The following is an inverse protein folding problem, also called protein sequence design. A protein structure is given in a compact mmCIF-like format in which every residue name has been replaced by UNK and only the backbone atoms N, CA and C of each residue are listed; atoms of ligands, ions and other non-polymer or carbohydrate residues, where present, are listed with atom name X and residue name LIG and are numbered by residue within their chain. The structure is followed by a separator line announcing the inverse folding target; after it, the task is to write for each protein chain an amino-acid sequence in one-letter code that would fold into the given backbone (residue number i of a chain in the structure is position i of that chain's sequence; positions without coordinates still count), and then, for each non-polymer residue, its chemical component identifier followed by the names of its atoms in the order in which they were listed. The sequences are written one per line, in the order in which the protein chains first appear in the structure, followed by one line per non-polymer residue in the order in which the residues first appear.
data_IF_976999193931
#
_entry.id   IF_976999193931
#
_cell.length_a   1.000
_cell.length_b   1.000
_cell.length_c   1.000
_cell.angle_alpha   90.00
_cell.angle_beta   90.00
_cell.angle_gamma   90.00
#
_symmetry.space_group_name_H-M   'P 1'
#
loop_
_entity.id
_entity.type
_entity.pdbx_description
1 polymer ?
#
# COMPACT_ATOMS: atom_id res chain seq x y z
N UNK A 1 -10.24 -0.23 -18.67
CA UNK A 1 -10.47 -1.61 -19.21
C UNK A 1 -10.14 -1.62 -21.25
N UNK A 2 -10.33 -0.68 -21.89
CA UNK A 2 -9.81 -0.15 -23.44
C UNK A 2 -8.29 -1.00 -23.35
N UNK A 3 -7.59 -1.27 -22.61
CA UNK A 3 -5.94 -1.52 -23.10
C UNK A 3 -6.07 -3.75 -22.63
N UNK A 4 -6.55 -4.18 -21.95
CA UNK A 4 -6.52 -5.05 -21.12
C UNK A 4 -7.57 -6.09 -21.96
N UNK A 5 -8.71 -5.33 -22.18
CA UNK A 5 -9.87 -6.20 -22.72
C UNK A 5 -10.47 -6.82 -21.18
N UNK A 6 -11.32 -7.67 -21.62
CA UNK A 6 -12.50 -8.33 -20.15
C UNK A 6 -12.32 -9.81 -20.28
N UNK A 7 -11.32 -10.19 -20.87
CA UNK A 7 -10.85 -11.94 -21.00
C UNK A 7 -10.60 -12.11 -19.53
N UNK A 8 -10.47 -13.32 -18.65
CA UNK A 8 -10.30 -13.94 -17.29
C UNK A 8 -8.65 -13.94 -17.53
N UNK A 9 -8.35 -13.88 -16.30
CA UNK A 9 -6.67 -13.98 -15.40
C UNK A 9 -6.12 -12.53 -14.94
N UNK A 10 -4.92 -12.34 -15.18
CA UNK A 10 -4.40 -11.57 -14.10
C UNK A 10 -4.59 -10.21 -14.55
N UNK A 11 -4.78 -9.41 -13.67
CA UNK A 11 -5.10 -7.83 -13.37
C UNK A 11 -4.11 -6.85 -14.44
N UNK A 12 -2.86 -7.40 -14.29
CA UNK A 12 -1.67 -6.71 -14.25
C UNK A 12 -0.80 -7.38 -15.31
N UNK A 13 -0.77 -7.70 -16.60
CA UNK A 13 -0.20 -8.26 -17.81
C UNK A 13 1.57 -7.26 -18.16
N UNK A 14 2.06 -7.79 -18.33
CA UNK A 14 3.20 -7.31 -19.20
C UNK A 14 3.13 -6.78 -20.53
N UNK A 15 3.59 -5.73 -21.25
CA UNK A 15 3.26 -5.42 -22.17
C UNK A 15 5.05 -5.28 -23.25
N UNK A 16 5.16 -5.94 -24.09
CA UNK A 16 5.91 -5.63 -24.56
C UNK A 16 6.47 -4.48 -26.03
N UNK A 17 7.76 -4.52 -26.21
CA UNK A 17 8.46 -2.78 -26.35
C UNK A 17 7.46 -2.38 -28.02
N UNK A 18 6.80 -3.53 -28.19
CA UNK A 18 5.55 -3.75 -29.76
C UNK A 18 4.30 -3.17 -29.47
N UNK A 19 4.22 -3.22 -28.05
CA UNK A 19 2.35 -2.59 -27.39
C UNK A 19 2.05 -4.05 -27.40
N UNK A 20 1.87 -5.19 -27.64
CA UNK A 20 1.45 -6.32 -27.03
C UNK A 20 1.39 -6.99 -26.06
N UNK A 21 -0.06 -7.15 -25.44
CA UNK A 21 0.11 -7.64 -23.82
C UNK A 21 0.41 -9.25 -24.24
N UNK A 22 1.15 -9.51 -22.91
CA UNK A 22 1.51 -10.99 -23.00
C UNK A 22 0.14 -10.90 -21.91
N UNK A 23 -0.97 -11.88 -21.81
CA UNK A 23 -1.68 -12.50 -21.05
C UNK A 23 -1.43 -13.93 -20.20
N UNK A 24 -0.56 -12.99 -19.00
CA UNK A 24 0.20 -13.63 -18.01
C UNK A 24 0.04 -12.82 -16.74
N UNK A 25 0.38 -13.10 -15.44
CA UNK A 25 0.69 -12.61 -14.14
C UNK A 25 1.64 -11.53 -14.31
N UNK A 26 2.10 -10.24 -14.44
CA UNK A 26 3.60 -9.22 -13.86
C UNK A 26 4.08 -10.14 -12.86
N UNK A 27 5.48 -10.42 -12.92
CA UNK A 27 5.99 -10.49 -11.80
C UNK A 27 6.40 -9.75 -11.01
N UNK A 28 6.62 -9.83 -9.74
CA UNK A 28 6.86 -8.77 -8.96
C UNK A 28 7.87 -8.31 -8.54
N UNK A 29 9.12 -8.60 -9.09
CA UNK A 29 10.16 -7.68 -9.91
C UNK A 29 10.29 -6.87 -11.23
N UNK A 30 9.01 -7.51 -11.99
CA UNK A 30 8.60 -6.35 -12.83
C UNK A 30 7.99 -5.33 -12.63
N UNK A 31 7.22 -5.48 -11.46
CA UNK A 31 6.14 -3.91 -10.92
C UNK A 31 7.04 -3.45 -9.53
N UNK A 32 8.40 -4.03 -8.91
CA UNK A 32 9.33 -3.34 -8.78
C UNK A 32 9.98 -2.07 -9.61
N UNK A 33 10.67 -2.45 -10.73
CA UNK A 33 11.38 -1.88 -11.90
C UNK A 33 10.51 -1.11 -11.85
N UNK A 34 9.36 -1.27 -12.48
CA UNK A 34 8.18 -0.28 -12.93
C UNK A 34 8.48 0.48 -11.96
N UNK A 35 8.17 0.60 -10.75
CA UNK A 35 7.98 1.91 -9.67
C UNK A 35 9.42 2.44 -9.37
N UNK A 36 10.71 1.50 -9.41
CA UNK A 36 11.96 2.64 -9.53
C UNK A 36 12.19 3.61 -10.46
N UNK A 37 11.83 2.81 -12.06
CA UNK A 37 11.58 3.94 -13.13
C UNK A 37 10.59 5.46 -12.59
N UNK A 38 9.12 4.65 -12.02
CA UNK A 38 8.53 6.31 -12.20
C UNK A 38 8.66 7.04 -10.91
N UNK A 39 9.66 6.65 -9.72
CA UNK A 39 10.31 7.50 -8.60
C UNK A 39 11.37 8.40 -9.33
N UNK A 40 11.99 7.36 -10.32
CA UNK A 40 13.06 8.73 -10.94
C UNK A 40 12.43 9.28 -11.97
N UNK A 41 11.84 8.84 -12.36
CA UNK A 41 10.87 10.37 -13.59
C UNK A 41 10.33 11.50 -12.78
N UNK A 42 9.87 10.59 -11.75
CA UNK A 42 8.88 12.17 -10.33
C UNK A 42 10.08 12.73 -9.50
N UNK A 43 11.07 12.34 -9.56
CA UNK A 43 12.06 12.99 -9.01
C UNK A 43 12.08 12.48 -7.27
N UNK A 44 11.75 11.70 -7.19
CA UNK A 44 11.52 11.27 -6.17
C UNK A 44 12.29 9.98 -5.11
N UNK A 45 12.91 9.94 -4.09
CA UNK A 45 13.62 8.76 -3.56
C UNK A 45 12.92 7.59 -3.69
N UNK A 46 13.82 6.92 -4.36
CA UNK A 46 13.63 4.70 -4.44
C UNK A 46 12.51 4.35 -3.57
N UNK A 47 11.51 3.48 -3.64
CA UNK A 47 10.82 3.20 -2.83
C UNK A 47 10.11 1.69 -3.34
N UNK A 48 9.36 1.17 -2.65
CA UNK A 48 9.37 -0.13 -3.17
C UNK A 48 7.61 -0.31 -2.99
N UNK A 49 7.06 -1.38 -3.38
CA UNK A 49 5.76 -1.77 -3.19
C UNK A 49 5.38 -2.04 -1.79
N UNK A 50 6.10 -2.54 -0.72
CA UNK A 50 5.83 -2.46 0.49
C UNK A 50 5.50 -0.88 1.00
N UNK A 51 6.22 -0.03 0.78
CA UNK A 51 6.47 1.63 1.22
C UNK A 51 4.51 1.83 1.12
N UNK A 52 4.12 1.45 -0.09
CA UNK A 52 3.01 1.69 -0.28
C UNK A 52 1.90 1.35 0.73
N UNK A 53 1.96 0.00 1.09
CA UNK A 53 1.29 -0.66 2.02
C UNK A 53 1.19 -0.17 3.59
N UNK A 54 2.28 0.56 3.66
CA UNK A 54 3.12 1.21 4.67
C UNK A 54 2.61 2.60 4.78
N UNK A 55 2.49 3.48 3.67
CA UNK A 55 1.80 4.75 3.78
C UNK A 55 0.11 4.60 3.99
N UNK A 56 -0.09 3.80 3.18
CA UNK A 56 -1.71 3.32 3.35
C UNK A 56 -2.07 2.86 5.28
N UNK A 57 -1.31 2.24 5.69
CA UNK A 57 -1.32 1.85 7.06
C UNK A 57 -1.70 3.33 7.67
N UNK A 58 -0.32 4.02 7.85
CA UNK A 58 -0.14 5.16 8.50
C UNK A 58 -1.00 5.85 8.33
N UNK A 59 -1.97 6.35 6.89
CA UNK A 59 -2.55 6.93 6.79
C UNK A 59 -3.80 7.26 7.49
N UNK A 60 -4.49 5.92 7.16
CA UNK A 60 -5.35 5.32 8.08
C UNK A 60 -5.72 5.59 9.03
N UNK A 61 -4.19 5.16 9.98
CA UNK A 61 -4.32 5.00 11.04
C UNK A 61 -4.68 6.58 11.97
N UNK A 62 -3.53 7.70 11.32
CA UNK A 62 -3.59 9.21 11.56
C UNK A 62 -4.67 9.48 11.61
N UNK A 63 -5.93 9.14 10.39
CA UNK A 63 -7.35 9.96 10.14
C UNK A 63 -8.07 9.26 11.08
N UNK A 64 -7.41 8.82 12.20
CA UNK A 64 -8.22 7.99 13.30
C UNK A 64 -8.69 6.71 13.61
N UNK A 65 -8.68 5.97 12.34
CA UNK A 65 -9.49 4.62 12.05
C UNK A 65 -8.94 3.96 13.19
N UNK A 66 -10.04 2.85 13.20
CA UNK A 66 -9.36 1.80 14.29
C UNK A 66 -8.07 0.88 13.62
N UNK A 67 -7.64 0.24 14.54
CA UNK A 67 -6.28 -0.53 14.17
C UNK A 67 -7.32 -2.25 13.36
N UNK A 68 -8.33 -2.76 14.10
CA UNK A 68 -9.27 -3.36 13.76
C UNK A 68 -9.32 -3.32 12.15
N UNK A 69 -9.72 -2.41 11.64
CA UNK A 69 -10.66 -1.80 10.51
C UNK A 69 -9.31 -1.68 9.51
N UNK A 70 -8.26 -1.45 10.18
CA UNK A 70 -7.04 -0.88 9.15
C UNK A 70 -6.56 -2.42 8.70
N UNK A 71 -6.45 -3.04 9.88
CA UNK A 71 -5.96 -4.72 9.71
C UNK A 71 -6.65 -5.56 8.56
N UNK A 72 -7.82 -4.84 8.80
CA UNK A 72 -8.65 -5.89 7.91
C UNK A 72 -8.69 -6.06 6.51
N UNK A 73 -8.48 -4.17 6.42
CA UNK A 73 -8.12 -3.40 4.81
C UNK A 73 -6.52 -3.58 4.28
N UNK A 74 -5.68 -4.37 5.08
CA UNK A 74 -4.53 -4.21 4.70
C UNK A 74 -4.01 -5.66 4.54
N UNK A 75 -5.41 -6.67 4.98
CA UNK A 75 -4.88 -8.24 5.31
C UNK A 75 -4.17 -8.74 5.66
N UNK A 76 -3.92 -7.93 6.82
CA UNK A 76 -2.77 -8.74 7.59
C UNK A 76 -3.54 -9.18 8.55
N UNK A 77 -2.80 -10.63 9.00
CA UNK A 77 -3.56 -11.97 9.84
C UNK A 77 -3.84 -11.46 11.16
N UNK A 78 -3.04 -10.43 11.83
CA UNK A 78 -2.74 -10.35 13.37
C UNK A 78 -2.68 -8.75 13.43
N UNK A 79 -3.56 -7.72 14.24
CA UNK A 79 -3.29 -6.26 14.50
C UNK A 79 -1.92 -5.73 14.86
N UNK A 80 -0.68 -6.96 15.14
CA UNK A 80 0.64 -6.59 15.84
C UNK A 80 1.10 -6.47 14.79
N UNK A 81 0.72 -6.53 13.29
CA UNK A 81 1.43 -6.81 12.27
C UNK A 81 1.16 -4.94 11.68
N UNK A 82 -0.17 -4.40 11.97
CA UNK A 82 -0.56 -3.12 11.70
C UNK A 82 0.17 -2.39 12.39
N UNK A 83 0.07 -2.64 14.00
CA UNK A 83 0.70 -1.66 15.06
C UNK A 83 1.74 -1.20 14.66
N UNK A 84 2.57 -1.89 13.92
CA UNK A 84 3.67 -1.28 13.57
C UNK A 84 4.45 -0.10 12.78
N UNK A 85 2.87 0.08 11.89
CA UNK A 85 2.39 1.47 11.24
C UNK A 85 1.51 2.55 12.03
N UNK A 86 1.40 2.54 13.13
CA UNK A 86 1.22 3.13 14.15
C UNK A 86 1.93 4.35 14.77
N UNK A 87 1.77 5.65 14.34
CA UNK A 87 2.93 6.63 14.49
C UNK A 87 2.34 7.17 14.88
N UNK A 88 0.77 7.16 16.06
CA UNK A 88 0.28 8.31 17.13
C UNK A 88 0.46 7.60 18.20
N UNK A 89 1.42 6.74 18.15
CA UNK A 89 2.74 6.47 19.75
C UNK A 89 1.64 6.77 21.16
N UNK A 90 3.09 7.65 21.49
CA UNK A 90 2.71 8.25 22.82
C UNK A 90 1.28 9.27 22.71
N UNK A 91 0.86 10.43 21.80
CA UNK A 91 0.19 10.98 21.59
C UNK A 91 -1.35 10.76 21.67
N UNK A 92 -2.24 9.78 21.21
CA UNK A 92 -2.74 9.14 21.53
C UNK A 92 -3.14 8.57 22.79
N UNK A 93 -2.37 7.89 23.60
CA UNK A 93 -2.16 7.24 24.80
C UNK A 93 -2.34 8.60 25.61
N UNK A 94 -1.87 9.56 25.31
CA UNK A 94 -1.99 11.11 26.11
C UNK A 94 -3.34 11.84 25.87
N UNK A 95 -3.79 11.74 24.82
CA UNK A 95 -5.31 12.30 25.10
C UNK A 95 -6.25 11.49 25.01
N UNK A 96 -5.88 9.98 25.14
CA UNK A 96 -6.76 9.11 25.87
C UNK A 96 -7.12 9.37 27.40
N UNK A 97 -5.78 9.58 28.35
CA UNK A 97 -5.69 10.23 29.49
C UNK A 97 -6.29 11.36 30.00
N UNK A 98 -6.20 12.35 29.00
CA UNK A 98 -6.63 13.73 29.08
C UNK A 98 -8.24 13.45 29.19
N UNK A 99 -8.91 12.82 28.31
CA UNK A 99 -10.56 12.92 27.85
C UNK A 99 -11.26 11.91 29.27
N UNK A 100 -10.06 11.43 30.03
CA UNK A 100 -10.68 10.99 32.01
C UNK A 100 -11.32 12.08 32.75
N UNK A 101 -10.55 13.22 32.58
CA UNK A 101 -11.88 13.88 32.92
C UNK A 101 -11.23 14.48 34.56
N UNK A 102 -9.87 14.44 34.88
CA UNK A 102 -9.38 15.29 36.62
C UNK A 102 -8.62 16.41 36.33
#
# INVERSE_FOLDING_TARGET
MSVRGHQPGALLCPIQKGGQIQYRKMTPQAVLLILQKRAKEAGVESFSPHDFRRTFCSDLLDAGIDIVTVQKLAGHASPVTTAKYDRRGEEVKRRAVQKLGF
#
